data_IF_035115186594
#
_entry.id   IF_035115186594
#
_cell.length_a   1.000
_cell.length_b   1.000
_cell.length_c   1.000
_cell.angle_alpha   90.00
_cell.angle_beta   90.00
_cell.angle_gamma   90.00
#
_symmetry.space_group_name_H-M   'P 1'
#
loop_
_entity.id
_entity.type
_entity.pdbx_description
1 polymer ?
#
# COMPACT_ATOMS: atom_id res chain seq x y z
N UNK A 1 33.30 -17.31 -41.54
CA UNK A 1 33.98 -17.45 -40.09
C UNK A 1 34.01 -15.90 -39.45
N UNK A 2 33.26 -14.85 -40.07
CA UNK A 2 32.27 -13.49 -38.88
C UNK A 2 31.64 -14.02 -38.06
N UNK A 3 30.51 -14.91 -38.87
CA UNK A 3 28.86 -15.19 -37.93
C UNK A 3 29.49 -16.13 -37.02
N UNK A 4 30.71 -16.65 -36.53
CA UNK A 4 30.78 -17.52 -35.58
C UNK A 4 31.31 -17.39 -34.43
N UNK A 5 32.64 -15.66 -35.07
CA UNK A 5 32.90 -14.67 -33.89
C UNK A 5 31.99 -14.13 -33.26
N UNK A 6 30.67 -13.36 -33.70
CA UNK A 6 29.37 -12.95 -33.69
C UNK A 6 28.93 -13.50 -32.36
N UNK A 7 28.62 -15.15 -33.22
CA UNK A 7 28.23 -15.71 -31.83
C UNK A 7 28.55 -15.91 -30.31
N UNK A 8 29.74 -16.39 -30.76
CA UNK A 8 30.84 -16.39 -29.48
C UNK A 8 31.07 -15.40 -28.55
N UNK A 9 31.03 -14.57 -29.31
CA UNK A 9 31.34 -12.92 -28.36
C UNK A 9 29.83 -12.52 -27.68
N UNK A 10 28.64 -12.93 -28.66
CA UNK A 10 27.33 -13.24 -27.67
C UNK A 10 27.09 -14.12 -26.37
N UNK A 11 27.50 -15.42 -26.76
CA UNK A 11 27.58 -16.32 -25.70
C UNK A 11 28.45 -16.14 -24.34
N UNK A 12 29.92 -15.54 -24.95
CA UNK A 12 30.59 -14.98 -23.25
C UNK A 12 30.02 -13.62 -23.34
N UNK A 13 29.22 -12.79 -23.85
CA UNK A 13 28.56 -12.05 -23.15
C UNK A 13 27.56 -12.35 -21.72
N UNK A 14 26.89 -12.96 -22.41
CA UNK A 14 25.66 -14.04 -22.10
C UNK A 14 26.18 -14.96 -20.45
N UNK A 15 27.43 -15.38 -20.46
CA UNK A 15 27.81 -15.99 -19.88
C UNK A 15 28.42 -15.23 -18.57
N UNK A 16 29.06 -13.84 -19.32
CA UNK A 16 29.74 -12.88 -17.92
C UNK A 16 28.63 -11.90 -17.35
N UNK A 17 27.41 -12.46 -17.96
CA UNK A 17 26.08 -11.49 -17.45
C UNK A 17 25.58 -12.51 -15.65
N UNK A 18 25.39 -13.67 -16.55
CA UNK A 18 24.74 -15.01 -15.59
C UNK A 18 26.12 -14.75 -14.70
N UNK A 19 27.25 -14.91 -14.48
CA UNK A 19 28.37 -14.68 -13.84
C UNK A 19 27.84 -13.77 -12.89
N UNK A 20 27.98 -13.04 -13.66
CA UNK A 20 27.74 -11.52 -12.80
C UNK A 20 26.02 -11.32 -11.85
N UNK A 21 24.89 -11.56 -12.11
CA UNK A 21 24.36 -12.22 -11.32
C UNK A 21 24.03 -12.93 -10.08
N UNK A 22 24.98 -14.31 -10.29
CA UNK A 22 25.32 -15.22 -9.60
C UNK A 22 26.35 -14.48 -8.52
N UNK A 23 26.46 -13.77 -9.15
CA UNK A 23 28.14 -12.85 -8.10
C UNK A 23 26.89 -11.86 -7.20
N UNK A 24 25.94 -11.31 -7.82
CA UNK A 24 25.24 -10.23 -7.10
C UNK A 24 24.02 -11.33 -6.30
N UNK A 25 23.66 -12.07 -6.46
CA UNK A 25 22.89 -12.89 -6.00
C UNK A 25 23.54 -13.48 -4.66
N UNK A 26 24.55 -13.89 -4.96
CA UNK A 26 25.77 -14.40 -3.64
C UNK A 26 26.27 -13.25 -2.95
N UNK A 27 26.42 -12.09 -3.37
CA UNK A 27 26.43 -10.91 -2.68
C UNK A 27 25.33 -10.65 -1.69
N UNK A 28 23.96 -10.63 -2.14
CA UNK A 28 22.68 -10.74 -1.64
C UNK A 28 22.69 -11.72 -0.43
N UNK A 29 23.05 -12.70 -0.52
CA UNK A 29 22.75 -13.69 0.29
C UNK A 29 24.65 -13.90 1.72
N UNK A 30 25.22 -13.12 1.34
CA UNK A 30 26.82 -12.84 2.18
C UNK A 30 26.76 -11.39 2.19
N UNK A 31 26.00 -10.46 1.99
CA UNK A 31 26.24 -9.14 2.60
C UNK A 31 25.78 -9.22 4.10
N UNK A 32 26.73 -8.26 4.51
CA UNK A 32 26.03 -7.89 5.83
C UNK A 32 24.68 -6.81 6.75
N UNK A 33 23.44 -6.63 5.44
CA UNK A 33 22.71 -6.43 5.37
C UNK A 33 21.86 -7.63 5.18
N UNK A 34 21.46 -8.56 6.41
CA UNK A 34 20.43 -9.14 6.22
C UNK A 34 19.12 -9.54 5.38
N UNK A 35 18.86 -10.19 5.12
CA UNK A 35 17.40 -10.44 4.32
C UNK A 35 16.32 -9.95 5.28
N UNK A 36 16.35 -9.85 6.56
CA UNK A 36 15.56 -8.98 7.75
C UNK A 36 15.61 -8.07 7.51
N UNK A 37 16.77 -7.60 7.38
CA UNK A 37 17.41 -5.57 7.28
C UNK A 37 16.59 -5.06 5.64
N UNK A 38 16.65 -6.04 5.09
CA UNK A 38 15.88 -5.54 3.62
C UNK A 38 14.07 -5.19 3.62
N UNK A 39 13.98 -6.62 4.17
CA UNK A 39 12.12 -6.97 4.65
C UNK A 39 12.18 -5.25 5.29
N UNK A 40 12.79 -5.26 6.05
CA UNK A 40 12.64 -3.70 7.35
C UNK A 40 12.32 -2.41 6.46
N UNK A 41 13.43 -2.21 5.50
CA UNK A 41 13.56 -0.80 4.37
C UNK A 41 12.70 -1.17 3.37
N UNK A 42 11.53 -2.31 3.38
CA UNK A 42 10.43 -2.60 2.42
C UNK A 42 9.51 -1.84 3.07
N UNK A 43 9.38 -2.31 4.50
CA UNK A 43 7.99 -1.69 5.45
C UNK A 43 8.45 -0.47 5.68
N UNK A 44 9.20 0.10 6.01
CA UNK A 44 9.44 1.44 6.19
C UNK A 44 9.44 2.52 5.04
N UNK A 45 9.81 2.19 3.78
CA UNK A 45 9.05 2.87 2.24
C UNK A 45 8.24 2.34 2.21
N UNK A 46 7.52 1.29 2.45
CA UNK A 46 5.76 1.91 2.36
C UNK A 46 5.31 2.44 3.59
N UNK A 47 5.61 2.79 4.96
CA UNK A 47 5.15 3.38 5.67
C UNK A 47 5.36 5.30 5.16
N UNK A 48 6.65 5.21 4.63
CA UNK A 48 7.12 6.70 4.13
C UNK A 48 6.21 7.24 2.63
N UNK A 49 5.42 6.39 2.02
CA UNK A 49 4.89 6.99 1.25
C UNK A 49 3.21 7.05 1.59
N UNK A 50 2.41 8.06 0.68
CA UNK A 50 1.14 7.46 0.78
C UNK A 50 0.36 6.48 0.23
N UNK A 51 -0.28 5.44 1.69
CA UNK A 51 -0.82 4.82 1.66
C UNK A 51 -1.77 4.63 2.29
N UNK A 52 -3.27 4.15 1.57
CA UNK A 52 -4.34 3.60 2.45
C UNK A 52 -4.47 2.59 3.69
N UNK A 53 -3.18 1.72 3.03
CA UNK A 53 -3.28 0.83 4.11
C UNK A 53 -2.19 1.00 5.18
N UNK A 54 -1.43 2.00 5.03
CA UNK A 54 -0.12 2.50 6.69
C UNK A 54 -1.31 3.62 6.77
N UNK A 55 -2.16 4.13 7.12
CA UNK A 55 -3.09 5.00 7.88
C UNK A 55 -4.70 4.16 8.33
N UNK A 56 -4.64 2.99 7.79
CA UNK A 56 -5.99 1.99 8.26
C UNK A 56 -5.37 1.62 9.68
N UNK A 57 -6.59 0.85 10.26
CA UNK A 57 -6.20 -0.02 11.10
C UNK A 57 -5.48 -1.23 10.74
N UNK A 58 -4.10 -1.91 11.12
CA UNK A 58 -3.53 -2.58 11.42
C UNK A 58 -4.01 -3.55 12.22
N UNK A 59 -3.59 -4.98 11.04
CA UNK A 59 -4.37 -6.45 11.71
C UNK A 59 -3.33 -7.24 11.19
N UNK A 60 -1.69 -7.55 11.94
CA UNK A 60 -1.14 -8.46 11.82
C UNK A 60 -2.04 -9.79 12.15
N UNK A 61 -1.62 -11.16 11.26
CA UNK A 61 -2.35 -12.46 11.18
C UNK A 61 -0.96 -13.34 11.01
N UNK A 62 -1.41 -14.28 12.14
CA UNK A 62 -0.24 -15.45 11.72
C UNK A 62 -0.86 -16.91 11.77
N UNK A 63 -0.42 -17.42 10.56
CA UNK A 63 -0.40 -18.82 10.09
C UNK A 63 -2.22 -19.16 9.95
N UNK A 64 -3.20 -18.05 9.16
CA UNK A 64 -4.00 -17.58 8.61
C UNK A 64 -4.46 -17.21 7.23
N UNK A 65 -5.06 -17.69 6.81
CA UNK A 65 -5.07 -17.01 5.43
C UNK A 65 -6.60 -16.18 5.35
N UNK A 66 -7.62 -17.17 5.92
CA UNK A 66 -8.59 -16.14 6.13
C UNK A 66 -9.43 -16.30 7.77
N UNK A 67 -10.62 -15.55 8.11
CA UNK A 67 -11.17 -15.80 9.52
C UNK A 67 -11.82 -14.36 9.79
N UNK A 68 -12.09 -13.56 11.05
CA UNK A 68 -12.92 -13.00 11.61
C UNK A 68 -12.08 -12.43 12.55
N UNK A 69 -12.08 -10.68 12.57
CA UNK A 69 -12.01 -10.25 13.78
C UNK A 69 -13.01 -8.89 14.04
N UNK A 70 -12.97 -8.59 15.58
CA UNK A 70 -14.20 -7.78 16.17
C UNK A 70 -13.09 -6.23 15.79
N UNK A 71 -14.42 -5.52 15.70
CA UNK A 71 -13.63 -4.28 15.50
C UNK A 71 -14.77 -3.21 16.38
N UNK A 72 -14.37 -1.76 16.87
CA UNK A 72 -15.26 -1.10 17.83
C UNK A 72 -15.97 -0.36 16.52
N UNK A 73 -17.37 -0.43 16.80
CA UNK A 73 -18.19 0.42 15.62
C UNK A 73 -18.27 1.68 16.52
N UNK A 74 -17.71 2.95 15.97
CA UNK A 74 -18.09 4.00 16.38
C UNK A 74 -17.24 4.42 17.26
N UNK A 75 -17.43 6.01 17.66
CA UNK A 75 -17.06 6.72 18.68
C UNK A 75 -17.69 6.20 20.75
N UNK A 76 -16.87 6.15 21.44
CA UNK A 76 -18.03 5.72 22.46
C UNK A 76 -18.01 7.10 22.53
N UNK A 77 -19.55 7.32 23.07
CA UNK A 77 -20.01 8.96 23.37
C UNK A 77 -19.42 8.83 24.88
N UNK A 78 -18.83 9.35 25.50
CA UNK A 78 -18.40 9.66 27.11
C UNK A 78 -19.86 10.85 27.25
N UNK A 79 -20.51 10.01 28.25
CA UNK A 79 -22.09 10.78 28.50
C UNK A 79 -21.22 12.41 29.51
N UNK A 80 -21.95 13.20 29.27
CA UNK A 80 -21.51 14.34 30.46
C UNK A 80 -21.88 13.46 31.47
N UNK A 81 -20.77 13.54 33.00
CA UNK A 81 -21.23 13.28 34.12
C UNK A 81 -22.23 13.97 34.83
N UNK A 82 -23.81 13.93 35.04
CA UNK A 82 -24.42 14.52 35.74
C UNK A 82 -24.92 13.39 36.72
N UNK A 83 -23.88 14.22 38.31
CA UNK A 83 -24.14 13.61 39.40
C UNK A 83 -23.42 12.39 39.73
N UNK A 84 -22.41 12.36 38.93
CA UNK A 84 -21.28 11.04 39.50
C UNK A 84 -21.64 9.59 39.26
N UNK A 85 -22.24 9.26 38.56
CA UNK A 85 -22.81 8.34 38.10
C UNK A 85 -22.10 7.72 36.81
N UNK A 86 -21.09 6.86 37.33
CA UNK A 86 -20.64 5.92 35.83
C UNK A 86 -21.23 4.98 35.47
N UNK A 87 -21.78 6.08 33.99
CA UNK A 87 -22.32 5.26 32.91
C UNK A 87 -21.63 3.97 32.34
N UNK A 88 -22.31 2.83 32.32
CA UNK A 88 -21.75 2.11 31.78
C UNK A 88 -21.63 2.04 30.32
N UNK A 89 -20.00 2.51 29.76
CA UNK A 89 -19.81 2.52 27.99
C UNK A 89 -20.44 0.67 27.22
N UNK A 90 -21.77 1.00 26.78
CA UNK A 90 -21.75 0.04 25.58
C UNK A 90 -20.94 -0.07 24.69
N UNK A 91 -19.81 -0.27 24.52
CA UNK A 91 -19.34 -0.67 22.82
C UNK A 91 -19.55 -1.89 22.25
N UNK A 92 -20.29 -0.84 21.01
CA UNK A 92 -21.19 -1.52 19.96
C UNK A 92 -19.53 -2.46 19.21
N UNK A 93 -19.92 -3.52 19.19
CA UNK A 93 -18.31 -4.25 18.15
C UNK A 93 -19.09 -4.66 17.14
N UNK A 94 -18.66 -4.52 15.87
CA UNK A 94 -18.47 -5.10 14.80
C UNK A 94 -17.67 -6.08 14.26
N UNK A 95 -17.90 -7.01 13.67
CA UNK A 95 -17.55 -8.18 12.68
C UNK A 95 -17.08 -7.82 11.66
N UNK A 96 -15.61 -7.98 11.07
CA UNK A 96 -15.06 -8.27 9.86
C UNK A 96 -14.52 -9.24 9.66
N UNK A 97 -14.76 -10.10 8.21
CA UNK A 97 -14.30 -10.98 7.88
C UNK A 97 -13.07 -10.64 6.57
N UNK A 98 -11.88 -11.60 6.62
CA UNK A 98 -11.03 -11.36 6.10
C UNK A 98 -10.71 -12.27 4.76
N UNK A 99 -9.91 -12.82 4.09
CA UNK A 99 -9.25 -13.65 3.29
C UNK A 99 -8.38 -13.05 2.66
N UNK A 100 -6.79 -13.57 2.96
CA UNK A 100 -5.57 -12.66 2.35
C UNK A 100 -5.59 -13.42 1.05
N UNK A 101 -4.92 -12.59 0.57
CA UNK A 101 -4.66 -12.90 -1.40
C UNK A 101 -3.14 -12.94 -1.24
N UNK A 102 -3.04 -13.41 -2.33
CA UNK A 102 -1.01 -13.35 -2.53
C UNK A 102 -0.54 -12.06 -3.64
N UNK A 103 0.23 -11.20 -2.78
CA UNK A 103 0.01 -10.21 -4.10
C UNK A 103 1.80 -10.41 -4.25
N UNK A 104 1.79 -10.40 -5.43
CA UNK A 104 2.88 -10.49 -6.07
C UNK A 104 3.98 -9.09 -6.87
N UNK A 105 4.70 -8.60 -6.99
CA UNK A 105 5.17 -7.66 -6.89
C UNK A 105 6.46 -7.89 -8.21
N UNK A 106 6.90 -7.33 -9.25
CA UNK A 106 7.75 -7.93 -10.21
C UNK A 106 9.23 -6.93 -10.48
N UNK A 107 9.77 -6.96 -10.73
CA UNK A 107 11.12 -6.15 -10.52
C UNK A 107 11.91 -6.62 -11.83
N UNK A 108 11.75 -6.31 -12.82
CA UNK A 108 12.99 -6.54 -13.76
C UNK A 108 13.88 -5.96 -13.53
N UNK A 109 15.02 -6.74 -13.61
CA UNK A 109 16.83 -6.54 -13.52
C UNK A 109 17.50 -6.48 -14.65
N UNK A 110 18.08 -5.09 -15.15
CA UNK A 110 18.32 -5.60 -16.84
C UNK A 110 20.42 -5.66 -16.10
N UNK A 111 21.02 -5.86 -17.13
CA UNK A 111 22.40 -5.98 -17.05
C UNK A 111 22.69 -4.97 -16.38
N UNK A 112 22.52 -3.81 -16.45
CA UNK A 112 22.84 -2.40 -16.62
C UNK A 112 22.75 -1.91 -15.22
N UNK A 113 21.66 -2.54 -14.66
CA UNK A 113 21.78 -2.47 -13.14
C UNK A 113 22.49 -3.23 -12.03
N UNK A 114 22.86 -4.34 -12.85
CA UNK A 114 24.06 -4.97 -11.84
C UNK A 114 25.33 -4.39 -12.19
N UNK A 115 25.47 -3.54 -12.65
CA UNK A 115 27.01 -2.66 -12.09
C UNK A 115 26.88 -2.02 -10.88
N UNK A 116 25.82 -1.49 -10.82
CA UNK A 116 25.64 -0.95 -9.33
C UNK A 116 26.18 -1.42 -8.24
N UNK A 117 26.69 -0.69 -7.26
CA UNK A 117 27.13 -0.96 -5.77
C UNK A 117 25.41 -1.56 -4.82
N UNK A 118 26.05 -2.55 -4.45
CA UNK A 118 24.97 -3.68 -3.62
C UNK A 118 24.30 -2.62 -3.12
N UNK A 119 24.30 -1.78 -2.05
CA UNK A 119 23.79 -0.75 -1.02
C UNK A 119 23.20 -0.41 -1.97
N UNK A 120 23.13 0.24 -2.60
CA UNK A 120 22.01 0.95 -3.93
C UNK A 120 21.62 0.47 -4.59
N UNK A 121 21.91 -0.90 -4.95
CA UNK A 121 20.87 -1.67 -5.81
C UNK A 121 19.73 -2.30 -4.72
N UNK A 122 20.39 -2.86 -3.10
CA UNK A 122 18.79 -3.26 -2.68
C UNK A 122 17.92 -1.87 -2.26
N UNK A 123 18.66 -0.96 -1.97
CA UNK A 123 17.62 0.66 -1.90
C UNK A 123 16.74 1.19 -2.68
N UNK A 124 17.05 0.68 -4.17
CA UNK A 124 16.29 0.95 -5.24
C UNK A 124 15.34 -0.41 -5.06
N UNK A 125 15.65 -1.67 -4.92
CA UNK A 125 14.43 -2.42 -4.74
C UNK A 125 13.54 -2.45 -4.32
N UNK A 126 13.88 -2.03 -3.11
CA UNK A 126 13.20 -1.71 -1.79
C UNK A 126 12.19 -0.60 -1.80
N UNK A 127 12.77 0.68 -2.42
CA UNK A 127 11.61 1.50 -3.29
C UNK A 127 10.37 1.48 -4.20
N UNK A 128 10.91 0.44 -5.06
CA UNK A 128 10.18 -0.21 -6.70
C UNK A 128 8.93 -1.05 -5.92
N UNK A 129 9.71 -2.19 -5.63
CA UNK A 129 8.64 -2.87 -3.87
C UNK A 129 7.63 -2.19 -3.21
N UNK A 130 7.81 -1.38 -2.45
CA UNK A 130 7.11 -0.49 -2.00
C UNK A 130 6.06 0.25 -2.43
N UNK A 131 6.78 0.92 -3.47
CA UNK A 131 5.91 1.42 -4.83
C UNK A 131 4.54 0.68 -5.06
N UNK A 132 4.99 -0.61 -5.81
CA UNK A 132 4.40 -1.69 -6.31
C UNK A 132 3.25 -1.83 -5.96
N UNK A 133 3.63 -2.44 -4.37
CA UNK A 133 2.97 -3.18 -3.19
C UNK A 133 1.76 -1.94 -2.77
N UNK A 134 2.29 -0.74 -2.90
CA UNK A 134 1.14 0.85 -2.23
C UNK A 134 0.07 0.69 -3.27
N UNK A 135 1.28 0.46 -4.54
CA UNK A 135 -0.80 1.06 -5.77
C UNK A 135 -1.29 -0.10 -5.72
N UNK A 136 -0.98 -1.11 -5.34
CA UNK A 136 -1.87 -2.38 -5.09
C UNK A 136 -3.03 -2.30 -4.02
N UNK A 137 -2.25 -1.82 -2.51
CA UNK A 137 -2.94 -1.97 -1.50
C UNK A 137 -3.98 -0.51 -1.81
N UNK A 138 -3.53 0.52 -2.57
CA UNK A 138 -4.54 1.80 -2.53
C UNK A 138 -5.61 1.25 -4.03
N UNK A 139 -5.84 0.42 -4.32
CA UNK A 139 -6.37 -0.20 -5.22
C UNK A 139 -7.63 -0.93 -4.63
N UNK A 140 -6.68 -1.94 -3.88
CA UNK A 140 -7.49 -2.80 -2.90
C UNK A 140 -8.45 -1.74 -2.05
N UNK A 141 -7.91 -0.86 -1.28
CA UNK A 141 -8.63 0.23 -0.59
C UNK A 141 -9.76 0.46 -1.18
N UNK A 142 -9.15 1.50 -2.58
CA UNK A 142 -11.15 2.05 -2.98
C UNK A 142 -11.73 0.77 -3.36
N UNK A 143 -11.28 -0.42 -3.94
CA UNK A 143 -12.21 -1.61 -4.36
C UNK A 143 -12.69 -1.69 -2.87
N UNK A 144 -12.52 -1.67 -1.53
CA UNK A 144 -13.42 -2.01 -0.55
C UNK A 144 -14.25 -1.48 -0.32
N UNK A 145 -13.76 0.25 -0.41
CA UNK A 145 -14.76 1.03 -0.14
C UNK A 145 -15.81 1.21 -0.79
N UNK A 146 -15.76 1.14 -1.84
CA UNK A 146 -17.11 1.52 -2.79
C UNK A 146 -17.30 0.21 -2.98
N UNK A 147 -17.43 -0.83 -2.78
CA UNK A 147 -18.70 -2.61 -2.51
C UNK A 147 -19.15 -2.55 -1.65
N UNK A 148 -18.77 -1.43 -0.72
CA UNK A 148 -19.52 -1.22 0.56
C UNK A 148 -20.15 -0.08 0.86
N UNK A 149 -20.23 1.03 0.00
CA UNK A 149 -20.70 2.44 -0.26
C UNK A 149 -20.24 3.51 -1.29
N UNK A 150 -21.81 2.89 -2.37
CA UNK A 150 -21.52 3.25 -3.72
C UNK A 150 -21.05 4.63 -4.15
N UNK A 151 -20.03 5.14 -4.54
CA UNK A 151 -19.56 6.63 -4.72
C UNK A 151 -20.77 7.61 -5.25
N UNK A 152 -20.43 8.48 -4.91
CA UNK A 152 -21.73 9.95 -5.39
C UNK A 152 -20.66 10.53 -5.89
N UNK A 153 -21.94 11.26 -7.17
CA UNK A 153 -21.30 12.04 -7.90
C UNK A 153 -20.78 13.44 -6.87
N UNK A 154 -19.50 13.94 -7.41
CA UNK A 154 -18.86 15.22 -6.79
C UNK A 154 -20.30 16.62 -6.84
N UNK A 155 -20.41 16.54 -5.72
CA UNK A 155 -20.99 18.33 -5.90
C UNK A 155 -20.35 18.44 -4.30
N UNK A 156 -20.18 20.04 -4.77
CA UNK A 156 -19.23 20.88 -3.65
C UNK A 156 -19.64 20.97 -2.03
N UNK A 157 -21.25 20.88 -2.40
CA UNK A 157 -21.80 21.57 -0.95
C UNK A 157 -22.09 20.16 -0.28
N UNK A 158 -22.04 18.89 -0.91
CA UNK A 158 -22.39 17.71 -0.20
C UNK A 158 -20.67 17.25 -0.07
N UNK A 159 -19.77 17.30 -0.51
CA UNK A 159 -18.01 16.75 -0.32
C UNK A 159 -18.19 18.06 1.14
N UNK A 160 -18.63 19.22 1.12
CA UNK A 160 -17.94 20.20 1.95
C UNK A 160 -19.14 19.71 3.41
N UNK A 161 -20.04 19.08 3.31
CA UNK A 161 -20.32 18.46 4.24
C UNK A 161 -20.02 17.10 4.87
N UNK A 162 -19.79 16.34 3.86
CA UNK A 162 -19.18 15.10 4.45
C UNK A 162 -17.46 15.23 5.24
N UNK A 163 -16.74 16.35 4.45
CA UNK A 163 -15.29 16.71 5.22
C UNK A 163 -15.68 17.40 6.46
N UNK A 164 -16.71 18.18 6.88
CA UNK A 164 -17.04 18.46 8.00
C UNK A 164 -17.45 17.81 9.23
N UNK A 165 -18.15 16.47 8.68
CA UNK A 165 -18.68 15.81 9.20
C UNK A 165 -17.84 14.44 10.00
N UNK A 166 -17.10 14.71 8.69
CA UNK A 166 -15.90 13.60 9.16
C UNK A 166 -14.50 14.62 10.09
N UNK A 167 -14.23 15.90 10.08
CA UNK A 167 -13.41 16.84 11.06
C UNK A 167 -14.03 16.86 11.98
N UNK A 168 -15.75 16.63 12.41
CA UNK A 168 -16.22 16.83 13.80
C UNK A 168 -15.83 15.47 14.64
N UNK A 169 -16.57 14.66 14.24
CA UNK A 169 -16.26 13.51 14.49
C UNK A 169 -15.20 12.48 14.79
N UNK A 170 -14.77 13.03 14.24
CA UNK A 170 -13.33 11.79 13.75
C UNK A 170 -11.79 12.96 13.95
N UNK A 171 -11.02 12.08 14.86
CA UNK A 171 -9.72 13.16 14.72
C UNK A 171 -8.49 12.75 14.04
N UNK A 172 -8.60 11.94 13.43
CA UNK A 172 -7.92 11.57 12.15
C UNK A 172 -8.61 11.75 10.72
N UNK A 173 -9.35 12.57 10.59
CA UNK A 173 -9.96 12.73 9.08
C UNK A 173 -8.77 13.01 8.37
N UNK A 174 -9.08 12.61 6.69
CA UNK A 174 -7.86 12.70 5.65
C UNK A 174 -8.98 12.46 4.56
N UNK A 175 -8.98 13.58 3.40
CA UNK A 175 -8.95 13.28 2.10
C UNK A 175 -7.70 12.95 1.43
N UNK A 176 -8.39 12.13 0.32
CA UNK A 176 -7.35 11.29 -0.45
C UNK A 176 -8.57 11.49 -2.01
N UNK A 177 -7.46 12.51 -2.87
CA UNK A 177 -8.17 12.21 -3.97
C UNK A 177 -7.27 12.15 -5.16
N UNK A 178 -7.73 11.56 -6.22
CA UNK A 178 -6.90 11.33 -7.73
C UNK A 178 -6.62 13.31 -7.87
N UNK A 179 -5.09 13.08 -8.45
CA UNK A 179 -4.33 14.27 -9.07
C UNK A 179 -5.66 14.43 -10.01
N UNK A 180 -6.03 14.00 -10.98
CA UNK A 180 -7.33 14.83 -11.99
C UNK A 180 -8.08 15.69 -11.18
N UNK A 181 -8.53 15.39 -9.80
CA UNK A 181 -9.58 16.18 -9.13
C UNK A 181 -9.25 17.07 -8.53
N UNK A 182 -7.68 17.40 -8.16
CA UNK A 182 -7.50 17.77 -7.32
C UNK A 182 -7.78 19.45 -7.04
N UNK A 183 -7.58 19.86 -8.63
CA UNK A 183 -8.18 21.29 -8.81
C UNK A 183 -9.70 21.33 -8.42
N UNK A 184 -10.88 20.74 -8.63
CA UNK A 184 -11.94 20.60 -7.94
C UNK A 184 -12.07 20.49 -6.31
N UNK A 185 -11.11 20.39 -5.70
CA UNK A 185 -11.39 19.91 -4.22
C UNK A 185 -10.63 21.49 -3.65
N UNK A 186 -9.28 21.84 -4.21
CA UNK A 186 -8.53 22.41 -4.06
C UNK A 186 -8.86 24.00 -4.54
N UNK A 187 -10.07 24.55 -3.91
CA UNK A 187 -10.32 26.26 -4.30
C UNK A 187 -9.44 26.75 -3.80
N UNK A 188 -8.22 26.94 -2.84
CA UNK A 188 -7.56 27.78 -2.67
C UNK A 188 -6.24 26.69 -2.52
N UNK A 189 -4.92 27.50 -2.48
CA UNK A 189 -3.65 27.14 -2.29
C UNK A 189 -3.25 26.13 -1.22
N UNK A 190 -4.03 25.99 -0.43
CA UNK A 190 -3.80 25.37 1.10
C UNK A 190 -4.11 23.55 0.46
N UNK A 191 -3.41 22.80 1.05
CA UNK A 191 -3.23 21.29 1.19
C UNK A 191 -4.14 21.17 2.33
N UNK A 192 -5.15 21.59 2.56
CA UNK A 192 -6.02 21.80 3.88
C UNK A 192 -7.87 22.07 3.60
N UNK A 193 -8.40 21.44 4.03
CA UNK A 193 -10.24 22.19 3.76
C UNK A 193 -10.58 21.30 5.49
N UNK A 194 -10.74 22.52 6.06
CA UNK A 194 -11.33 22.76 7.03
C UNK A 194 -10.54 21.79 8.11
N UNK A 195 -9.19 22.20 8.29
CA UNK A 195 -7.96 21.52 9.01
C UNK A 195 -7.76 19.70 8.91
N UNK A 196 -8.62 19.04 7.62
CA UNK A 196 -8.42 17.94 6.92
C UNK A 196 -7.48 18.05 6.47
N UNK A 197 -6.47 17.46 5.95
CA UNK A 197 -5.03 17.08 4.98
C UNK A 197 -5.89 16.11 3.43
N UNK A 198 -5.67 17.05 2.83
CA UNK A 198 -5.40 16.00 1.19
C UNK A 198 -3.80 15.83 0.68
N UNK A 199 -4.40 14.35 0.83
CA UNK A 199 -3.42 13.76 -0.10
C UNK A 199 -3.65 13.10 -1.41
N UNK A 200 -2.61 13.31 -2.43
CA UNK A 200 -2.60 13.01 -3.77
C UNK A 200 -2.95 11.41 -3.50
N UNK A 201 -3.46 10.61 -4.43
CA UNK A 201 -3.32 9.56 -4.60
C UNK A 201 -3.72 8.90 -6.48
N UNK A 202 -2.79 8.79 -7.07
CA UNK A 202 -3.12 8.02 -8.46
C UNK A 202 -3.30 7.31 -8.38
N UNK A 203 -3.79 6.04 -7.23
CA UNK A 203 -4.12 4.94 -7.56
C UNK A 203 -5.77 4.61 -7.73
N UNK A 204 -6.39 5.66 -6.80
CA UNK A 204 -7.67 5.75 -6.55
C UNK A 204 -8.79 6.42 -8.24
N UNK A 205 -9.93 6.07 -8.37
CA UNK A 205 -10.54 6.82 -9.68
C UNK A 205 -11.66 7.72 -8.75
N UNK A 206 -11.29 8.39 -7.91
CA UNK A 206 -11.98 9.20 -7.08
C UNK A 206 -11.48 10.16 -6.21
N UNK A 207 -12.44 10.68 -5.20
CA UNK A 207 -11.48 11.22 -3.54
C UNK A 207 -13.08 10.58 -2.72
N UNK A 208 -11.50 10.34 -1.58
CA UNK A 208 -12.28 9.35 -0.43
C UNK A 208 -12.20 10.17 0.84
N UNK A 209 -13.24 10.61 1.83
CA UNK A 209 -13.24 11.48 2.28
C UNK A 209 -13.39 10.75 3.20
N UNK A 210 -12.48 10.36 4.71
CA UNK A 210 -12.48 9.06 5.66
C UNK A 210 -11.65 9.39 6.77
N UNK A 211 -11.75 8.38 7.92
CA UNK A 211 -10.84 8.47 8.74
C UNK A 211 -10.39 7.10 8.82
N UNK A 212 -9.30 6.68 8.07
CA UNK A 212 -8.81 5.85 7.63
C UNK A 212 -8.84 4.52 8.75
N UNK A 213 -8.27 4.91 9.96
CA UNK A 213 -8.31 3.75 11.16
C UNK A 213 -9.31 3.21 11.40
N UNK A 214 -10.50 3.97 11.19
CA UNK A 214 -12.10 3.60 11.31
C UNK A 214 -12.65 3.08 10.68
N UNK A 215 -12.39 3.68 9.36
CA UNK A 215 -12.97 3.06 7.99
C UNK A 215 -12.69 1.79 7.21
N UNK A 216 -10.84 1.35 7.85
CA UNK A 216 -9.99 0.31 6.89
C UNK A 216 -9.41 -0.43 7.84
N UNK A 217 -9.68 -1.60 7.37
CA UNK A 217 -8.33 -2.52 8.38
C UNK A 217 -7.50 -3.34 7.02
N UNK A 218 -6.13 -3.31 7.18
CA UNK A 218 -5.11 -3.79 6.42
C UNK A 218 -4.87 -5.25 7.61
N UNK A 219 -5.53 -6.06 6.74
CA UNK A 219 -4.57 -7.62 7.17
C UNK A 219 -3.99 -8.07 6.77
N UNK A 220 -2.78 -8.33 7.57
CA UNK A 220 -1.70 -8.53 6.75
C UNK A 220 -0.81 -9.93 7.28
N UNK A 221 -0.19 -10.79 6.37
CA UNK A 221 1.41 -11.21 7.31
C UNK A 221 2.00 -10.60 7.49
N UNK A 222 3.00 -10.67 8.36
CA UNK A 222 4.20 -9.91 9.05
C UNK A 222 5.56 -10.32 8.15
N UNK A 223 5.37 -11.31 7.33
CA UNK A 223 6.10 -12.13 6.58
C UNK A 223 6.15 -11.82 4.99
N UNK A 224 7.34 -11.34 4.71
CA UNK A 224 7.54 -10.87 2.84
C UNK A 224 8.59 -11.68 2.28
N UNK A 225 7.99 -12.50 1.32
CA UNK A 225 9.24 -13.10 0.82
C UNK A 225 9.26 -12.89 -0.36
N UNK A 226 10.67 -13.11 -0.40
CA UNK A 226 11.97 -12.42 -1.64
C UNK A 226 12.30 -13.59 -2.63
N UNK A 227 11.98 -13.45 -4.34
CA UNK A 227 12.42 -14.48 -4.81
C UNK A 227 13.38 -13.43 -6.12
N UNK A 228 13.97 -14.71 -6.71
CA UNK A 228 14.71 -14.08 -7.72
C UNK A 228 14.72 -15.24 -8.93
N UNK A 229 13.94 -14.47 -9.89
CA UNK A 229 14.14 -15.44 -11.41
C UNK A 229 15.47 -15.49 -12.46
N UNK A 230 16.19 -15.77 -12.65
CA UNK A 230 17.22 -15.79 -13.07
C UNK A 230 16.86 -16.08 -14.82
N UNK A 231 15.84 -16.74 -14.82
CA UNK A 231 15.57 -17.36 -16.49
C UNK A 231 14.38 -16.63 -17.10
N UNK A 232 13.25 -15.77 -16.21
CA UNK A 232 12.63 -15.31 -16.61
C UNK A 232 12.48 -14.88 -18.31
N UNK A 233 13.29 -14.05 -18.72
CA UNK A 233 13.47 -13.75 -19.77
C UNK A 233 15.30 -13.66 -20.34
N UNK A 234 15.54 -15.04 -20.70
CA UNK A 234 16.64 -15.19 -20.88
C UNK A 234 16.98 -14.70 -22.20
N UNK A 235 16.43 -14.45 -22.96
CA UNK A 235 16.32 -14.12 -24.46
C UNK A 235 16.58 -12.50 -24.58
N UNK A 236 16.37 -11.93 -23.45
CA UNK A 236 16.49 -10.54 -23.20
C UNK A 236 17.83 -9.91 -22.15
N UNK A 237 18.76 -10.80 -21.16
CA UNK A 237 19.33 -10.71 -20.66
C UNK A 237 18.88 -9.91 -19.47
N UNK A 238 17.58 -10.43 -18.80
CA UNK A 238 16.97 -9.67 -17.84
C UNK A 238 16.41 -10.87 -16.74
N UNK A 239 16.35 -10.60 -15.78
CA UNK A 239 16.05 -11.79 -14.48
C UNK A 239 15.34 -10.80 -13.69
N UNK A 240 14.24 -11.29 -13.22
CA UNK A 240 13.20 -10.72 -12.53
C UNK A 240 13.21 -11.37 -10.99
N UNK A 241 13.37 -9.79 -10.10
CA UNK A 241 13.54 -10.07 -8.98
C UNK A 241 11.87 -10.18 -8.64
N UNK A 242 11.30 -10.52 -7.58
CA UNK A 242 9.78 -11.02 -7.18
C UNK A 242 9.55 -10.79 -5.27
N UNK A 243 8.96 -9.98 -4.79
CA UNK A 243 8.16 -9.59 -3.64
C UNK A 243 6.62 -9.92 -3.86
N UNK A 244 6.61 -11.29 -2.93
CA UNK A 244 5.37 -12.11 -2.59
C UNK A 244 4.77 -11.21 -0.90
N UNK A 245 3.81 -10.84 -0.48
CA UNK A 245 2.97 -10.59 0.35
C UNK A 245 1.46 -11.01 0.57
N UNK A 246 1.11 -11.47 1.41
CA UNK A 246 -0.11 -11.87 1.95
C UNK A 246 -0.85 -10.96 2.64
N UNK A 247 -1.83 -10.21 1.83
CA UNK A 247 -2.83 -9.16 2.60
C UNK A 247 -4.42 -9.54 2.09
N UNK A 248 -4.32 -8.67 2.91
CA UNK A 248 -6.11 -7.86 2.79
C UNK A 248 -6.62 -6.61 3.29
N UNK A 249 -7.33 -5.91 2.23
CA UNK A 249 -8.20 -3.96 2.52
C UNK A 249 -9.26 -4.27 2.43
N UNK A 250 -9.86 -4.10 4.04
CA UNK A 250 -11.14 -4.69 3.96
C UNK A 250 -11.83 -3.28 5.00
N UNK A 251 -13.23 -2.53 4.40
CA UNK A 251 -14.01 -1.46 4.59
C UNK A 251 -14.57 -1.93 5.83
N UNK A 252 -14.70 -1.14 6.89
CA UNK A 252 -15.01 -1.41 8.35
C UNK A 252 -16.42 -0.95 8.13
N UNK A 253 -16.44 0.33 9.04
CA UNK A 253 -17.29 1.56 9.19
C UNK A 253 -17.99 2.12 8.19
N UNK A 254 -19.28 1.75 7.42
CA UNK A 254 -19.39 2.75 6.37
C UNK A 254 -19.79 4.74 6.41
N UNK A 255 -19.79 4.70 7.90
CA UNK A 255 -20.10 6.00 8.76
C UNK A 255 -18.82 6.79 8.89
N UNK A 256 -17.76 6.09 8.67
CA UNK A 256 -16.61 6.60 8.61
C UNK A 256 -15.91 7.13 7.47
N UNK A 257 -16.59 6.82 6.43
CA UNK A 257 -15.80 7.11 4.69
C UNK A 257 -16.95 7.96 4.16
N UNK A 258 -16.83 8.67 3.27
CA UNK A 258 -17.44 9.04 1.73
C UNK A 258 -16.54 8.87 0.79
N UNK A 259 -17.43 8.45 -0.29
CA UNK A 259 -16.81 7.77 -1.78
C UNK A 259 -17.47 8.91 -2.87
N UNK A 260 -16.73 10.07 -3.36
CA UNK A 260 -17.05 10.52 -4.93
C UNK A 260 -16.24 10.65 -6.09
N UNK A 261 -17.16 10.44 -7.07
CA UNK A 261 -16.49 9.98 -8.46
C UNK A 261 -17.29 10.95 -9.45
N UNK A 262 -15.92 11.12 -10.77
CA UNK A 262 -16.15 11.54 -11.46
C UNK A 262 -17.38 11.02 -12.06
N UNK A 263 -18.29 12.24 -12.85
CA UNK A 263 -19.35 12.16 -13.63
C UNK A 263 -19.35 11.88 -14.87
#
# INVERSE_FOLDING_TARGET
>A
MVGIITYLFLLRKEVNTISNLDKLIKNINESNITEEEFKTKIIENLSSNVSLASLALNVPVCNISSGHFAYAEGIPVIPELEDNIVQELELQLGKAEFSLEEIISYCPISGSILNMEEKGFKELLSKVFAKSLNSILNKKAWASCIAKKEPQNFDLDVFISAVARIAMSKQNGVIICNPCMISKVLQSEKAEILGVKVLACADIEGILVADLNSALAYVHKNDLEIGYNKSAKFNKNIALATLTHYADVIALDVDSFECFSEV
#
